data_IF_533001773603
#
_entry.id   IF_533001773603
#
_cell.length_a   1.000
_cell.length_b   1.000
_cell.length_c   1.000
_cell.angle_alpha   90.00
_cell.angle_beta   90.00
_cell.angle_gamma   90.00
#
_symmetry.space_group_name_H-M   'P 1'
#
loop_
_entity.id
_entity.type
_entity.pdbx_description
1 polymer ?
#
# COMPACT_ATOMS: atom_id res chain seq x y z
N UNK A 1 14.65 10.79 30.74
CA UNK A 1 13.51 10.91 30.33
C UNK A 1 12.15 10.03 30.20
N UNK A 2 11.15 10.40 31.15
CA UNK A 2 10.10 9.27 30.68
C UNK A 2 9.27 9.58 29.60
N UNK A 3 10.24 8.43 28.61
CA UNK A 3 9.42 8.12 27.06
C UNK A 3 8.09 7.11 27.81
N UNK A 4 6.99 7.90 27.97
CA UNK A 4 5.74 7.01 27.49
C UNK A 4 5.79 6.00 26.70
N UNK A 5 5.35 5.05 27.39
CA UNK A 5 5.26 3.67 26.18
C UNK A 5 3.99 3.93 26.36
N UNK A 6 3.75 3.31 25.01
CA UNK A 6 1.76 2.62 24.78
C UNK A 6 1.92 1.70 25.51
N UNK A 7 0.61 1.39 26.30
CA UNK A 7 -0.03 0.61 27.41
C UNK A 7 -0.43 -1.03 26.52
N UNK A 8 -0.74 -0.90 25.26
CA UNK A 8 -1.67 -1.64 24.55
C UNK A 8 -1.69 -1.01 23.50
N UNK A 9 -1.33 -1.65 22.12
CA UNK A 9 -1.52 -2.23 21.21
C UNK A 9 -2.29 -3.02 20.74
N UNK A 10 -3.44 -2.86 19.49
CA UNK A 10 -4.55 -3.60 18.52
C UNK A 10 -3.70 -3.66 17.48
N UNK A 11 -3.17 -4.53 16.61
CA UNK A 11 -3.27 -4.94 14.93
C UNK A 11 -3.30 -5.88 14.68
N UNK A 12 -4.13 -5.58 13.31
CA UNK A 12 -4.83 -6.42 12.28
C UNK A 12 -3.90 -7.38 11.72
N UNK A 13 -3.95 -8.75 11.63
CA UNK A 13 -3.02 -9.84 10.90
C UNK A 13 -3.59 -10.66 9.82
N UNK A 14 -2.75 -10.82 8.73
CA UNK A 14 -3.43 -11.49 7.80
C UNK A 14 -3.31 -13.16 7.28
N UNK A 15 -1.93 -13.26 8.66
CA UNK A 15 -1.68 -14.61 8.69
C UNK A 15 -0.52 -14.10 9.80
N UNK A 16 -0.16 -15.47 10.85
CA UNK A 16 1.09 -15.30 11.81
C UNK A 16 1.99 -16.61 10.87
N UNK A 17 2.82 -16.48 10.51
CA UNK A 17 4.27 -17.40 10.26
C UNK A 17 4.46 -18.40 10.97
N UNK A 18 4.99 -19.71 10.85
CA UNK A 18 5.23 -20.90 11.22
C UNK A 18 6.47 -20.45 12.45
N UNK A 19 6.98 -19.58 12.18
CA UNK A 19 8.15 -19.00 13.41
C UNK A 19 7.52 -17.77 14.41
N UNK A 20 5.83 -17.59 14.32
CA UNK A 20 5.34 -16.59 15.11
C UNK A 20 5.53 -15.20 14.43
N UNK A 21 5.71 -15.09 13.31
CA UNK A 21 5.92 -13.66 13.20
C UNK A 21 4.42 -13.44 12.41
N UNK A 22 3.89 -11.63 12.48
CA UNK A 22 2.36 -11.19 12.44
C UNK A 22 2.83 -10.82 11.20
N UNK A 23 2.30 -11.27 10.11
CA UNK A 23 1.79 -10.67 8.76
C UNK A 23 0.76 -9.28 8.89
N UNK A 24 0.89 -8.05 8.76
CA UNK A 24 -0.49 -6.98 9.20
C UNK A 24 -0.98 -7.19 8.40
N UNK A 25 -2.23 -6.89 8.83
CA UNK A 25 -3.39 -6.21 7.79
C UNK A 25 -2.91 -4.90 7.00
N UNK A 26 -2.36 -3.94 7.76
CA UNK A 26 -1.81 -2.47 7.64
C UNK A 26 -0.50 -2.55 8.51
N UNK A 27 0.04 -0.81 8.42
CA UNK A 27 1.29 -1.11 8.75
C UNK A 27 1.18 -1.11 10.05
N UNK A 28 2.40 -1.82 10.78
CA UNK A 28 2.56 -1.95 12.31
C UNK A 28 3.42 -1.08 13.05
N UNK A 29 3.42 0.34 12.76
CA UNK A 29 4.67 1.11 13.17
C UNK A 29 4.89 0.79 15.22
N UNK A 30 3.77 0.69 15.84
CA UNK A 30 3.29 1.42 17.07
C UNK A 30 3.43 -0.32 17.58
N UNK A 31 3.69 -1.27 17.32
CA UNK A 31 3.95 -2.66 17.84
C UNK A 31 5.45 -2.46 18.54
N UNK A 32 6.47 -1.55 17.75
CA UNK A 32 7.70 -1.77 19.20
C UNK A 32 7.41 -0.87 20.20
N UNK A 33 6.78 0.04 20.17
CA UNK A 33 6.79 1.25 20.97
C UNK A 33 5.66 0.60 22.61
N UNK A 34 5.09 -0.68 21.94
CA UNK A 34 4.04 -1.34 22.97
C UNK A 34 4.65 -2.30 23.93
N UNK A 35 3.75 -1.94 25.03
CA UNK A 35 4.07 -2.85 26.59
C UNK A 35 3.75 -4.33 26.60
N UNK A 36 2.29 -4.35 25.85
CA UNK A 36 1.10 -5.40 25.41
C UNK A 36 0.58 -5.11 24.07
N UNK A 37 0.49 -6.44 23.71
CA UNK A 37 0.04 -6.46 22.26
C UNK A 37 -1.43 -7.15 22.03
N UNK A 38 -2.22 -6.71 21.68
CA UNK A 38 -3.58 -7.87 21.21
C UNK A 38 -3.77 -7.65 19.54
N UNK A 39 -3.88 -9.22 18.90
CA UNK A 39 -3.29 -9.55 17.89
C UNK A 39 -5.12 -9.87 16.88
N UNK A 40 -5.59 -9.07 16.07
CA UNK A 40 -6.96 -9.74 15.63
C UNK A 40 -6.41 -10.41 14.02
N UNK A 41 -6.72 -11.45 13.93
CA UNK A 41 -6.03 -12.36 13.09
C UNK A 41 -7.78 -12.58 12.21
N UNK A 42 -7.26 -11.92 11.28
CA UNK A 42 -8.25 -11.99 10.13
C UNK A 42 -8.41 -12.83 9.33
N UNK A 43 -9.52 -13.73 9.20
CA UNK A 43 -9.83 -15.25 8.34
C UNK A 43 -10.12 -14.90 7.09
N UNK A 44 -11.30 -13.42 6.56
CA UNK A 44 -11.78 -13.16 5.72
C UNK A 44 -11.07 -13.28 4.48
N UNK A 45 -9.78 -12.43 4.64
CA UNK A 45 -8.85 -12.10 3.49
C UNK A 45 -7.58 -12.92 3.21
N UNK A 46 -7.16 -12.58 2.07
CA UNK A 46 -6.20 -13.48 1.87
C UNK A 46 -4.89 -12.88 2.52
N UNK A 47 -3.79 -14.08 2.90
CA UNK A 47 -2.83 -13.83 3.32
C UNK A 47 -2.06 -11.95 2.63
N UNK A 48 -1.16 -11.40 3.26
CA UNK A 48 -0.30 -10.69 3.14
C UNK A 48 1.18 -11.09 2.89
N UNK A 49 1.04 -12.11 3.37
CA UNK A 49 2.87 -12.46 3.51
C UNK A 49 3.38 -12.26 2.04
N UNK A 50 4.69 -11.37 2.25
CA UNK A 50 5.58 -10.83 1.11
C UNK A 50 4.95 -10.00 0.18
N UNK A 51 3.37 -9.20 0.67
CA UNK A 51 3.45 -7.82 0.20
C UNK A 51 3.85 -7.28 0.65
N UNK A 52 4.41 -6.71 2.22
CA UNK A 52 4.95 -6.01 2.89
C UNK A 52 6.49 -5.72 2.64
N UNK A 53 6.89 -4.80 2.97
CA UNK A 53 8.22 -3.73 3.25
C UNK A 53 8.51 -3.11 4.44
N UNK A 54 8.34 -3.64 5.34
CA UNK A 54 8.72 -3.24 7.21
C UNK A 54 9.98 -3.18 6.80
N UNK A 55 10.59 -1.52 7.47
CA UNK A 55 11.73 -1.36 7.46
C UNK A 55 12.17 -1.16 9.10
N UNK A 56 12.85 -1.91 9.75
CA UNK A 56 12.91 -1.35 11.08
C UNK A 56 14.25 -0.87 11.31
N UNK A 57 14.29 0.18 11.46
CA UNK A 57 15.69 1.50 11.76
C UNK A 57 16.17 1.22 12.84
N UNK A 58 18.04 1.25 12.22
CA UNK A 58 18.47 1.68 13.68
C UNK A 58 18.18 3.00 14.46
N UNK A 59 18.16 3.12 15.73
CA UNK A 59 18.31 4.38 16.28
C UNK A 59 18.82 5.50 16.40
N UNK A 60 19.19 6.82 16.02
CA UNK A 60 19.75 7.73 16.35
C UNK A 60 21.13 7.61 17.41
N UNK A 61 22.05 8.46 16.86
CA UNK A 61 22.48 8.58 15.36
C UNK A 61 22.97 7.50 14.94
N UNK A 62 22.78 6.46 14.76
CA UNK A 62 23.33 4.90 13.70
C UNK A 62 22.33 5.06 12.68
N UNK A 63 21.48 5.41 12.56
CA UNK A 63 20.75 5.18 11.59
C UNK A 63 20.99 5.19 9.84
N UNK A 64 20.67 4.04 9.43
CA UNK A 64 21.54 3.66 8.10
C UNK A 64 20.34 4.37 6.89
N UNK A 65 21.19 5.12 5.73
CA UNK A 65 20.06 5.71 4.17
C UNK A 65 19.17 4.39 4.33
N UNK A 66 17.92 4.77 3.92
CA UNK A 66 16.88 4.38 2.92
C UNK A 66 17.29 4.04 1.30
N UNK A 67 17.71 2.68 0.88
CA UNK A 67 18.02 2.29 -0.55
C UNK A 67 16.99 2.12 -1.67
N UNK A 68 16.54 3.29 -1.51
CA UNK A 68 14.80 3.12 -2.67
C UNK A 68 15.26 3.50 -3.60
N UNK A 69 15.42 2.90 -4.53
CA UNK A 69 15.56 3.45 -5.96
C UNK A 69 15.06 3.35 -6.96
N UNK A 70 13.64 2.80 -6.60
CA UNK A 70 12.27 2.46 -7.54
C UNK A 70 11.25 2.12 -6.61
N UNK A 71 9.82 1.97 -7.36
CA UNK A 71 8.76 2.27 -7.02
C UNK A 71 9.13 0.20 -6.57
N UNK A 72 9.70 -0.40 -7.07
CA UNK A 72 9.64 -1.84 -6.58
C UNK A 72 10.71 -2.05 -5.68
N UNK A 73 12.07 -1.18 -5.50
CA UNK A 73 13.06 -1.38 -4.74
C UNK A 73 12.73 -1.73 -3.20
N UNK A 74 13.23 -3.10 -2.85
CA UNK A 74 12.82 -3.13 -1.30
C UNK A 74 13.83 -2.33 -0.46
N UNK A 75 13.32 -1.50 0.97
CA UNK A 75 13.87 -0.83 1.61
C UNK A 75 15.09 -1.53 1.98
N UNK A 76 15.42 -2.44 2.07
CA UNK A 76 16.58 -3.36 2.74
C UNK A 76 17.61 -3.69 2.34
N UNK A 77 18.87 -3.21 3.19
CA UNK A 77 20.06 -3.76 3.41
C UNK A 77 20.12 -5.06 4.32
N UNK A 78 19.10 -5.87 4.40
CA UNK A 78 18.88 -7.18 5.12
C UNK A 78 18.18 -7.80 4.07
N UNK A 79 18.27 -9.46 4.06
CA UNK A 79 17.34 -10.32 3.59
C UNK A 79 15.47 -10.06 3.19
N UNK A 80 15.23 -10.48 2.41
CA UNK A 80 14.08 -10.43 1.67
C UNK A 80 13.09 -11.24 2.73
N UNK A 81 13.18 -12.30 3.35
CA UNK A 81 12.32 -12.82 4.75
C UNK A 81 11.83 -12.25 5.52
N UNK A 82 12.59 -11.84 5.98
CA UNK A 82 12.03 -10.73 7.15
C UNK A 82 11.36 -9.50 7.01
N UNK A 83 11.18 -9.24 6.10
CA UNK A 83 10.76 -8.00 5.75
C UNK A 83 9.09 -8.01 5.04
N UNK A 84 8.35 -8.97 5.24
CA UNK A 84 7.00 -9.16 5.20
C UNK A 84 6.22 -9.44 5.82
N UNK A 85 6.60 -9.81 7.72
CA UNK A 85 6.30 -10.43 8.31
C UNK A 85 7.02 -9.49 9.71
N UNK A 86 6.67 -9.24 11.06
CA UNK A 86 6.46 -8.57 12.41
C UNK A 86 7.63 -9.59 12.84
N UNK A 87 9.00 -9.56 13.10
CA UNK A 87 8.86 -10.05 14.82
C UNK A 87 8.54 -9.49 15.62
N UNK A 88 8.15 -10.63 16.42
CA UNK A 88 7.40 -10.07 18.04
C UNK A 88 7.87 -10.61 19.44
N UNK A 89 7.96 -10.11 20.05
CA UNK A 89 8.59 -10.98 21.53
C UNK A 89 6.83 -11.74 21.65
N UNK A 90 6.37 -13.02 21.63
CA UNK A 90 5.49 -13.17 22.21
C UNK A 90 4.82 -13.25 23.19
N UNK A 91 5.99 -12.80 25.03
CA UNK A 91 5.62 -13.15 25.85
C UNK A 91 4.86 -11.16 25.76
N UNK A 92 4.62 -10.50 25.47
CA UNK A 92 4.55 -9.06 24.82
C UNK A 92 2.67 -9.14 24.46
N UNK A 93 2.19 -10.68 23.69
CA UNK A 93 0.66 -11.23 23.24
C UNK A 93 0.11 -11.44 23.83
N UNK A 94 -0.66 -10.61 24.28
CA UNK A 94 -2.04 -11.00 25.80
C UNK A 94 -3.17 -11.44 25.38
N UNK A 95 -3.29 -11.24 23.83
CA UNK A 95 -5.02 -12.06 23.22
C UNK A 95 -4.79 -12.14 22.28
N UNK A 96 -5.03 -13.46 21.60
CA UNK A 96 -5.23 -13.52 19.90
C UNK A 96 -6.83 -13.40 19.99
N UNK A 97 -7.24 -13.00 18.35
CA UNK A 97 -8.67 -12.63 18.13
C UNK A 97 -8.75 -13.02 17.41
N UNK A 98 -9.76 -14.10 17.03
CA UNK A 98 -10.12 -14.65 15.21
C UNK A 98 -11.15 -13.42 15.31
N UNK A 99 -11.09 -13.03 13.81
CA UNK A 99 -12.05 -12.11 12.62
C UNK A 99 -12.44 -12.98 11.31
N UNK A 100 -13.74 -12.01 11.20
CA UNK A 100 -13.75 -12.17 9.91
C UNK A 100 -14.95 -11.09 9.26
N UNK A 101 -14.25 -9.95 10.04
CA UNK A 101 -15.01 -8.69 9.25
C UNK A 101 -14.51 -8.41 7.64
N UNK A 102 -15.32 -7.67 6.97
CA UNK A 102 -14.07 -7.03 5.57
C UNK A 102 -13.98 -5.80 6.07
N UNK A 103 -13.17 -5.27 5.41
CA UNK A 103 -12.80 -3.56 5.45
C UNK A 103 -14.20 -3.05 5.40
N UNK A 104 -14.08 -2.02 6.60
CA UNK A 104 -15.08 -1.18 6.58
C UNK A 104 -15.01 0.32 5.85
N UNK A 105 -15.17 0.27 4.90
CA UNK A 105 -14.76 1.13 4.01
C UNK A 105 -16.17 2.00 3.17
N UNK A 106 -16.28 3.15 3.03
CA UNK A 106 -17.29 3.94 2.20
C UNK A 106 -17.33 3.46 0.72
N UNK A 107 -18.55 3.62 -0.34
CA UNK A 107 -18.07 3.65 -1.76
C UNK A 107 -17.72 4.92 -2.17
N UNK A 108 -17.35 4.68 -3.51
CA UNK A 108 -16.16 5.89 -4.15
C UNK A 108 -17.39 6.86 -4.78
N UNK A 109 -17.12 7.79 -4.92
CA UNK A 109 -18.11 9.23 -5.63
C UNK A 109 -17.23 8.76 -6.93
N UNK A 110 -18.53 9.26 -7.95
CA UNK A 110 -18.15 8.87 -9.31
C UNK A 110 -17.43 10.89 -9.96
N UNK A 111 -16.46 10.92 -10.78
CA UNK A 111 -16.09 11.51 -11.17
C UNK A 111 -17.26 12.76 -11.47
N UNK A 112 -17.20 14.11 -11.37
CA UNK A 112 -18.20 15.01 -11.67
C UNK A 112 -17.55 15.42 -13.42
N UNK A 113 -18.23 16.58 -13.78
CA UNK A 113 -17.98 17.10 -15.20
C UNK A 113 -16.87 17.97 -15.12
N UNK A 114 -16.51 18.70 -13.46
CA UNK A 114 -15.39 19.48 -13.00
C UNK A 114 -14.55 18.73 -12.98
N UNK A 115 -14.19 17.77 -12.26
CA UNK A 115 -13.33 16.89 -11.85
C UNK A 115 -12.23 16.09 -13.01
N UNK A 116 -13.61 15.56 -14.55
CA UNK A 116 -13.35 15.21 -15.61
C UNK A 116 -12.41 16.30 -16.33
N UNK A 117 -13.24 17.56 -16.27
CA UNK A 117 -12.07 18.71 -17.00
C UNK A 117 -10.70 19.07 -16.19
N UNK A 118 -10.73 18.79 -14.82
CA UNK A 118 -9.54 18.95 -14.43
C UNK A 118 -8.75 17.95 -14.42
N UNK A 119 -9.15 16.70 -14.66
CA UNK A 119 -8.02 15.48 -15.29
C UNK A 119 -7.81 15.48 -16.81
N UNK A 120 -8.69 15.79 -17.56
CA UNK A 120 -8.51 16.32 -18.87
C UNK A 120 -7.34 17.41 -19.04
N UNK A 121 -7.19 18.00 -18.55
CA UNK A 121 -6.10 19.23 -18.51
C UNK A 121 -4.83 18.87 -17.86
N UNK A 122 -4.63 18.13 -17.00
CA UNK A 122 -3.78 17.43 -16.25
C UNK A 122 -2.96 16.70 -17.16
N UNK A 123 -3.68 15.75 -18.13
CA UNK A 123 -3.38 14.61 -18.85
C UNK A 123 -2.94 14.86 -20.16
N UNK A 124 -3.14 16.41 -20.82
CA UNK A 124 -3.03 16.98 -21.92
C UNK A 124 -1.73 17.32 -21.59
N UNK A 125 -1.46 17.86 -20.33
CA UNK A 125 -0.04 18.82 -20.27
C UNK A 125 0.86 17.45 -20.24
N UNK A 126 0.46 16.15 -19.20
CA UNK A 126 2.00 15.13 -19.00
C UNK A 126 2.14 14.65 -20.55
N UNK A 127 0.94 14.56 -21.56
CA UNK A 127 0.71 14.13 -22.61
C UNK A 127 2.21 15.09 -23.72
N UNK A 128 1.59 16.43 -23.39
CA UNK A 128 2.75 17.91 -24.01
C UNK A 128 4.17 17.84 -23.40
N UNK A 129 4.39 17.05 -21.96
CA UNK A 129 5.52 17.13 -21.51
C UNK A 129 6.08 15.61 -22.13
N UNK A 130 5.90 14.92 -22.75
CA UNK A 130 6.31 13.47 -22.98
C UNK A 130 6.54 13.79 -24.67
N UNK A 131 5.42 14.82 -25.79
CA UNK A 131 5.83 14.88 -26.63
C UNK A 131 7.21 15.44 -27.25
N UNK A 132 7.33 16.75 -26.04
CA UNK A 132 8.60 17.81 -25.66
C UNK A 132 9.57 17.03 -25.53
N UNK A 133 9.64 15.65 -25.00
CA UNK A 133 11.01 15.15 -24.57
C UNK A 133 11.17 14.98 -23.18
N UNK A 134 10.28 16.05 -22.48
CA UNK A 134 10.78 16.02 -21.00
C UNK A 134 10.20 15.46 -20.07
N UNK A 135 9.17 14.81 -20.67
CA UNK A 135 8.99 13.24 -19.70
C UNK A 135 9.03 11.72 -20.21
N UNK A 136 9.14 10.87 -20.07
CA UNK A 136 9.22 9.77 -20.17
C UNK A 136 8.05 8.86 -21.13
N UNK A 137 7.74 8.13 -21.64
CA UNK A 137 6.60 7.96 -22.29
C UNK A 137 5.73 7.06 -21.26
N UNK A 138 6.33 6.11 -19.93
CA UNK A 138 5.75 5.71 -19.43
C UNK A 138 5.48 6.72 -17.46
N UNK A 139 6.30 8.32 -18.08
CA UNK A 139 6.11 9.05 -17.28
C UNK A 139 7.15 8.43 -16.21
N UNK A 140 7.31 9.47 -14.70
CA UNK A 140 7.68 8.78 -13.53
C UNK A 140 6.68 8.50 -12.59
N UNK A 141 7.08 7.83 -11.56
CA UNK A 141 6.19 7.05 -10.82
C UNK A 141 5.45 8.09 -10.30
N UNK A 142 4.13 7.72 -10.00
CA UNK A 142 2.87 8.43 -9.74
C UNK A 142 2.54 8.18 -8.08
N UNK A 143 2.64 9.60 -7.61
CA UNK A 143 1.64 9.72 -6.50
C UNK A 143 0.39 10.56 -6.74
N UNK A 144 -0.82 10.37 -6.46
CA UNK A 144 -2.43 10.78 -6.35
C UNK A 144 -2.70 10.55 -4.86
N UNK A 145 -3.48 11.80 -4.46
CA UNK A 145 -4.26 11.59 -3.58
C UNK A 145 -5.47 10.90 -3.35
N UNK A 146 -6.07 11.44 -2.41
CA UNK A 146 -7.54 10.72 -2.57
C UNK A 146 -8.66 11.05 -2.96
N UNK A 147 -9.94 10.55 -3.71
CA UNK A 147 -11.21 11.50 -3.57
C UNK A 147 -11.37 11.44 -5.25
N UNK A 148 -12.60 12.30 -6.04
CA UNK A 148 -13.03 12.49 -6.69
C UNK A 148 -12.33 13.14 -8.04
N UNK A 149 -11.55 13.70 -7.79
CA UNK A 149 -10.52 14.22 -8.78
C UNK A 149 -9.25 13.15 -9.22
N UNK A 150 -8.87 12.98 -7.69
CA UNK A 150 -7.85 12.05 -7.73
C UNK A 150 -8.22 10.83 -9.03
N UNK A 151 -9.39 10.06 -8.47
CA UNK A 151 -10.15 9.22 -9.38
C UNK A 151 -10.16 9.54 -10.79
N UNK A 152 -10.58 10.69 -11.36
CA UNK A 152 -10.78 11.15 -12.34
C UNK A 152 -9.52 11.20 -13.41
N UNK A 153 -8.54 11.52 -12.67
CA UNK A 153 -7.07 11.81 -13.21
C UNK A 153 -6.65 10.55 -13.72
N UNK A 154 -6.19 9.31 -12.57
CA UNK A 154 -6.13 7.87 -12.69
C UNK A 154 -7.27 7.07 -13.28
N UNK A 155 -8.25 7.19 -13.34
CA UNK A 155 -8.93 6.32 -14.68
C UNK A 155 -9.18 7.37 -15.96
N UNK A 156 -8.74 8.42 -16.16
CA UNK A 156 -8.07 9.08 -17.38
C UNK A 156 -6.65 8.45 -17.91
N UNK A 157 -5.89 8.52 -16.89
CA UNK A 157 -4.60 7.97 -17.47
C UNK A 157 -4.31 6.22 -17.81
N UNK A 158 -5.68 5.43 -17.21
CA UNK A 158 -5.68 4.35 -17.28
C UNK A 158 -6.19 4.20 -19.17
N UNK A 159 -6.94 5.13 -19.68
CA UNK A 159 -7.94 5.00 -21.02
C UNK A 159 -6.63 5.66 -22.11
N UNK A 160 -5.97 6.70 -21.42
CA UNK A 160 -4.97 7.35 -22.49
C UNK A 160 -3.41 6.70 -22.88
N UNK A 161 -2.77 6.88 -23.33
CA UNK A 161 -1.64 6.00 -24.34
C UNK A 161 -0.06 5.97 -23.08
N UNK A 162 -0.85 6.12 -21.81
CA UNK A 162 0.61 5.73 -20.93
C UNK A 162 0.48 4.30 -20.64
N UNK A 163 1.69 3.73 -20.49
CA UNK A 163 2.15 2.20 -21.11
C UNK A 163 3.06 2.18 -19.91
N UNK A 164 2.94 0.70 -19.19
CA UNK A 164 4.38 0.85 -17.89
C UNK A 164 4.44 1.70 -16.54
N UNK A 165 3.28 2.17 -16.35
CA UNK A 165 3.34 3.70 -15.00
C UNK A 165 3.49 2.84 -14.33
N UNK A 166 4.45 3.42 -13.22
CA UNK A 166 4.56 2.91 -11.39
C UNK A 166 3.88 3.92 -10.73
N UNK A 167 3.60 3.38 -9.41
CA UNK A 167 3.32 4.38 -9.05
C UNK A 167 3.61 3.99 -7.57
N UNK A 168 3.68 5.04 -6.94
CA UNK A 168 4.34 5.23 -5.67
C UNK A 168 4.00 6.35 -4.38
N UNK A 169 2.31 5.78 -4.16
CA UNK A 169 1.64 6.49 -3.35
C UNK A 169 1.38 6.52 -1.75
N UNK A 170 0.46 7.20 -1.27
CA UNK A 170 -0.28 6.62 -0.03
C UNK A 170 -0.74 5.44 -0.06
N UNK A 171 -1.73 5.74 -0.79
CA UNK A 171 -3.33 4.91 -0.86
C UNK A 171 -3.51 5.01 -2.39
N UNK A 172 -4.32 2.77 -2.53
CA UNK A 172 -4.37 2.73 -3.59
C UNK A 172 -6.06 2.95 -3.48
N UNK A 173 -6.66 3.34 -4.23
CA UNK A 173 -7.89 3.20 -4.51
C UNK A 173 -8.79 2.88 -5.75
N UNK A 174 -9.81 2.37 -6.37
CA UNK A 174 -10.26 1.25 -7.24
C UNK A 174 -9.93 1.53 -8.86
N UNK A 175 -9.52 2.78 -8.84
CA UNK A 175 -8.93 3.25 -10.40
C UNK A 175 -7.74 2.35 -10.36
N UNK A 176 -6.82 2.20 -9.33
CA UNK A 176 -5.80 1.70 -10.00
C UNK A 176 -6.07 -0.11 -10.06
N UNK A 177 -7.27 -0.71 -9.53
CA UNK A 177 -7.28 -1.70 -10.20
C UNK A 177 -7.77 -1.94 -11.60
N UNK A 178 -8.09 -0.88 -11.85
CA UNK A 178 -9.13 -0.68 -13.10
C UNK A 178 -7.49 -0.72 -14.23
N UNK A 179 -6.91 0.32 -13.76
CA UNK A 179 -5.39 0.56 -14.30
C UNK A 179 -4.43 -0.97 -14.31
N UNK A 180 -4.61 -1.16 -12.98
CA UNK A 180 -3.60 -2.67 -13.16
C UNK A 180 -4.42 -3.84 -14.41
N UNK A 181 -5.59 -3.58 -14.28
CA UNK A 181 -6.22 -5.23 -15.34
C UNK A 181 -6.31 -4.75 -16.76
N UNK A 182 -6.33 -3.43 -16.98
CA UNK A 182 -6.07 -2.88 -18.47
C UNK A 182 -4.66 -3.03 -18.72
N UNK A 183 -3.70 -3.37 -18.06
CA UNK A 183 -2.10 -3.90 -18.07
C UNK A 183 -1.13 -2.65 -18.02
N UNK A 184 -1.74 -1.32 -17.93
CA UNK A 184 -1.00 -0.45 -18.02
C UNK A 184 -0.32 -0.07 -16.69
N UNK A 185 -0.68 -0.17 -15.42
CA UNK A 185 0.25 -0.37 -14.24
C UNK A 185 1.05 -1.35 -14.34
N UNK A 186 2.24 -0.85 -14.34
CA UNK A 186 3.43 -2.07 -14.03
C UNK A 186 3.89 -2.44 -12.61
N UNK A 187 3.56 -1.39 -11.70
CA UNK A 187 3.62 -1.98 -10.36
C UNK A 187 3.51 -0.58 -9.68
N UNK A 188 3.08 -1.08 -8.39
CA UNK A 188 2.53 -0.15 -7.26
C UNK A 188 3.03 -0.23 -5.91
N UNK A 189 3.88 0.81 -4.96
CA UNK A 189 3.80 1.34 -4.29
C UNK A 189 3.21 2.23 -3.03
N UNK A 190 2.64 1.40 -2.20
CA UNK A 190 1.62 2.31 -1.15
C UNK A 190 1.79 2.17 0.60
N UNK A 191 1.29 2.63 1.22
CA UNK A 191 1.39 2.38 3.13
C UNK A 191 -0.01 1.61 2.76
N UNK A 192 -0.77 1.78 2.23
CA UNK A 192 -2.62 1.08 2.62
C UNK A 192 -2.89 1.22 1.74
N UNK A 193 -3.96 0.51 1.58
CA UNK A 193 -5.44 0.05 0.30
C UNK A 193 -6.71 0.45 0.94
N UNK A 194 -7.53 1.21 0.24
CA UNK A 194 -8.76 1.80 0.78
C UNK A 194 -9.18 1.69 -0.69
N UNK A 195 -9.66 0.96 -0.59
CA UNK A 195 -11.11 0.44 -1.59
C UNK A 195 -12.61 0.91 -1.63
N UNK A 196 -13.47 0.56 -2.38
CA UNK A 196 -14.70 0.74 -1.79
C UNK A 196 -15.14 -1.08 -1.56
N UNK A 197 -16.60 -1.25 -1.03
CA UNK A 197 -16.97 -2.46 -0.86
C UNK A 197 -16.45 -3.51 -2.23
N UNK A 198 -17.25 -2.98 -3.45
CA UNK A 198 -17.16 -4.05 -4.18
C UNK A 198 -15.33 -3.60 -4.92
N UNK A 199 -14.88 -2.74 -4.77
CA UNK A 199 -13.39 -2.89 -5.27
C UNK A 199 -12.24 -3.97 -4.12
N UNK A 200 -12.75 -3.73 -2.76
CA UNK A 200 -12.21 -4.78 -2.08
C UNK A 200 -13.01 -6.36 -2.60
N UNK A 201 -13.86 -6.41 -2.83
CA UNK A 201 -14.34 -8.17 -3.45
C UNK A 201 -13.44 -8.23 -4.87
N UNK A 202 -13.82 -7.13 -5.37
CA UNK A 202 -12.60 -7.37 -6.33
C UNK A 202 -10.91 -7.75 -6.48
N UNK A 203 -10.74 -6.73 -5.16
CA UNK A 203 -9.20 -7.43 -5.24
C UNK A 203 -8.93 -8.40 -4.82
N UNK A 204 -9.61 -9.08 -3.92
CA UNK A 204 -9.37 -10.43 -3.31
C UNK A 204 -9.68 -11.33 -3.83
N UNK A 205 -10.97 -11.50 -5.09
CA UNK A 205 -11.24 -12.21 -6.14
C UNK A 205 -10.29 -12.54 -6.85
N UNK A 206 -9.25 -11.49 -7.06
CA UNK A 206 -8.05 -11.43 -8.36
C UNK A 206 -7.08 -11.47 -7.26
N UNK A 207 -6.14 -11.57 -6.01
CA UNK A 207 -5.16 -11.42 -5.22
C UNK A 207 -4.00 -12.13 -5.79
N UNK A 208 -4.20 -13.34 -6.88
CA UNK A 208 -2.79 -13.67 -7.49
C UNK A 208 -2.29 -12.82 -8.64
N UNK A 209 -3.41 -11.93 -9.21
CA UNK A 209 -3.20 -10.71 -10.25
C UNK A 209 -2.34 -9.66 -9.85
N UNK A 210 -2.63 -9.33 -8.48
CA UNK A 210 -2.30 -8.03 -7.57
C UNK A 210 -1.02 -8.07 -6.75
N UNK A 211 -0.79 -9.73 -6.19
CA UNK A 211 0.16 -9.66 -5.03
C UNK A 211 1.60 -9.55 -5.37
N UNK A 212 2.08 -10.49 -6.38
CA UNK A 212 3.58 -9.52 -7.13
C UNK A 212 3.95 -8.44 -7.68
N UNK A 213 2.45 -7.48 -7.61
CA UNK A 213 2.23 -5.89 -8.24
C UNK A 213 2.55 -4.87 -7.51
N UNK A 214 1.96 -5.18 -6.20
CA UNK A 214 1.97 -4.14 -5.13
C UNK A 214 3.02 -4.38 -4.22
N UNK A 215 3.66 -3.34 -3.19
CA UNK A 215 4.31 -3.32 -2.33
C UNK A 215 4.04 -2.53 -1.50
N UNK A 216 3.13 -2.90 0.35
CA UNK A 216 3.10 -2.06 1.14
C UNK A 216 3.93 -1.83 2.14
N UNK A 217 4.02 -0.54 2.16
CA UNK A 217 5.37 0.06 2.99
C UNK A 217 4.86 0.71 4.40
N UNK A 218 6.09 0.93 5.52
CA UNK A 218 5.91 1.87 6.38
C UNK A 218 5.41 3.41 5.90
N UNK A 219 4.32 4.00 6.73
CA UNK A 219 4.77 5.75 6.30
C UNK A 219 5.67 6.47 6.57
#
# INVERSE_FOLDING_TARGET
MDTKKLDIVVVEATAITEEGFIVPGATPELIQMADKIIVEVNTRISSFEGLHDLNIMDLPPRRKPYLIISARSSSAHKQKHTQSAIPIDTDKIIALVESNRPDNTGPNHSADATANAIAGHLIEFLEHEVKNGRLPAKLLPLQSGIGTIANAIIGGLARESFEGVTVRTEVLQDTFLEFSELGKLKFASATSVRFSPDGFDRFYANWASYHDKLLLRSQ
#
